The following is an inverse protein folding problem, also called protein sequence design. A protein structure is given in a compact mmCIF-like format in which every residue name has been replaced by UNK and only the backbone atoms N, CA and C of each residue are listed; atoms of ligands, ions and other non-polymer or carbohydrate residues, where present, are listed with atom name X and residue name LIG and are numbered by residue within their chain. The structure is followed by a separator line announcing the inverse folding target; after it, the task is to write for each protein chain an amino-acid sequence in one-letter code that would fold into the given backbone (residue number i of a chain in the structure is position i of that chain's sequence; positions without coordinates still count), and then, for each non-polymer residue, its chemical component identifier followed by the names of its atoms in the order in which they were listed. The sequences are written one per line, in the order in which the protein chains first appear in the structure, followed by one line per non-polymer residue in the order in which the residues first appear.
data_IF_593090143908
#
_entry.id   IF_593090143908
#
_cell.length_a   1.000
_cell.length_b   1.000
_cell.length_c   1.000
_cell.angle_alpha   90.00
_cell.angle_beta   90.00
_cell.angle_gamma   90.00
#
_symmetry.space_group_name_H-M   'P 1'
#
loop_
_entity.id
_entity.type
_entity.pdbx_description
1 polymer ?
#
# COMPACT_ATOMS: atom_id res chain seq x y z
N UNK A 1 -23.40 46.64 2.92
CA UNK A 1 -21.93 46.50 2.08
C UNK A 1 -22.27 44.96 1.85
N UNK A 2 -22.75 45.26 0.16
CA UNK A 2 -23.77 43.83 -0.15
C UNK A 2 -22.37 43.40 -1.34
N UNK A 3 -22.22 41.98 -1.08
CA UNK A 3 -20.87 41.37 -1.82
C UNK A 3 -21.99 40.85 -3.13
N UNK A 4 -22.00 41.03 -4.46
CA UNK A 4 -22.75 40.50 -5.50
C UNK A 4 -21.29 39.83 -5.84
N UNK A 5 -21.18 38.28 -6.21
CA UNK A 5 -20.82 37.70 -6.45
C UNK A 5 -21.07 37.58 -7.50
N UNK A 6 -20.41 37.89 -9.00
CA UNK A 6 -20.46 37.68 -10.46
C UNK A 6 -19.85 36.23 -10.90
N UNK A 7 -20.89 35.69 -10.91
CA UNK A 7 -20.44 33.91 -11.72
C UNK A 7 -19.88 34.51 -13.38
N UNK A 8 -18.51 33.92 -13.15
CA UNK A 8 -18.21 33.76 -14.07
C UNK A 8 -18.43 32.96 -15.40
N UNK A 9 -18.83 32.83 -16.68
CA UNK A 9 -19.50 31.54 -16.94
C UNK A 9 -18.13 31.00 -17.23
N UNK A 10 -18.37 29.72 -17.16
CA UNK A 10 -17.26 28.52 -16.81
C UNK A 10 -17.37 28.36 -18.57
N UNK A 11 -16.11 28.49 -19.53
CA UNK A 11 -15.60 28.66 -21.04
C UNK A 11 -15.36 26.49 -21.29
N UNK A 12 -16.57 26.13 -21.80
CA UNK A 12 -16.71 25.07 -22.57
C UNK A 12 -15.58 25.06 -23.36
N UNK A 13 -14.40 25.19 -23.09
CA UNK A 13 -13.05 24.40 -24.09
C UNK A 13 -13.51 23.13 -24.31
N UNK A 14 -13.76 22.46 -25.83
CA UNK A 14 -13.89 21.25 -26.15
C UNK A 14 -12.58 20.66 -25.88
N UNK A 15 -12.43 20.35 -24.57
CA UNK A 15 -11.61 19.43 -24.21
C UNK A 15 -12.52 17.72 -24.89
N UNK A 16 -11.51 17.63 -26.21
CA UNK A 16 -11.70 16.19 -26.66
C UNK A 16 -11.27 15.26 -25.87
N UNK A 17 -12.50 14.44 -25.25
CA UNK A 17 -12.15 13.31 -24.32
C UNK A 17 -12.06 12.21 -24.96
N UNK A 18 -10.26 12.31 -24.61
CA UNK A 18 -9.31 10.98 -24.91
C UNK A 18 -10.46 9.92 -24.48
N UNK A 19 -10.79 9.97 -23.95
CA UNK A 19 -11.81 8.44 -23.46
C UNK A 19 -12.88 8.19 -24.38
N UNK A 20 -13.50 8.87 -25.13
CA UNK A 20 -14.29 7.81 -25.94
C UNK A 20 -13.68 7.78 -27.62
N UNK A 21 -12.24 7.63 -28.02
CA UNK A 21 -11.65 6.77 -28.58
C UNK A 21 -11.12 5.26 -28.30
N UNK A 22 -11.29 5.05 -26.89
CA UNK A 22 -10.47 3.89 -26.63
C UNK A 22 -11.53 3.00 -26.21
N UNK A 23 -12.96 3.01 -26.70
CA UNK A 23 -13.94 2.04 -25.76
C UNK A 23 -14.83 1.22 -27.25
N UNK A 24 -13.91 0.77 -28.34
CA UNK A 24 -14.22 -0.04 -29.48
C UNK A 24 -13.80 -1.17 -29.14
N UNK A 25 -14.32 -2.11 -29.06
CA UNK A 25 -14.48 -3.37 -28.45
C UNK A 25 -13.35 -4.16 -28.58
N UNK A 26 -11.91 -4.65 -27.62
CA UNK A 26 -11.24 -4.97 -28.19
C UNK A 26 -11.31 -6.67 -27.34
N UNK A 27 -10.82 -7.47 -28.18
CA UNK A 27 -11.32 -8.53 -27.41
C UNK A 27 -10.92 -8.91 -26.35
N UNK A 28 -11.39 -9.74 -25.52
CA UNK A 28 -11.62 -9.93 -24.02
C UNK A 28 -9.96 -10.26 -23.30
N UNK A 29 -9.26 -9.57 -22.92
CA UNK A 29 -7.82 -9.89 -22.84
C UNK A 29 -7.55 -10.90 -21.81
N UNK A 30 -6.73 -11.87 -22.96
CA UNK A 30 -6.75 -13.47 -22.28
C UNK A 30 -6.38 -13.35 -20.66
N UNK A 31 -7.32 -13.81 -20.01
CA UNK A 31 -6.98 -13.58 -18.33
C UNK A 31 -6.06 -15.18 -17.99
N UNK A 32 -5.09 -15.67 -19.17
CA UNK A 32 -4.39 -16.89 -18.88
C UNK A 32 -3.17 -15.72 -18.28
N UNK A 33 -2.63 -15.77 -16.92
CA UNK A 33 -1.46 -14.99 -16.41
C UNK A 33 -0.41 -16.27 -17.04
N UNK A 34 1.11 -15.52 -17.05
CA UNK A 34 2.09 -16.31 -17.04
C UNK A 34 3.01 -16.50 -15.61
N UNK A 35 3.05 -17.81 -15.69
CA UNK A 35 3.16 -18.66 -14.45
C UNK A 35 4.06 -17.55 -13.52
N UNK A 36 5.22 -16.95 -14.18
CA UNK A 36 6.56 -16.37 -13.24
C UNK A 36 5.80 -15.30 -13.10
N UNK A 37 4.50 -14.50 -13.35
CA UNK A 37 3.60 -13.41 -13.22
C UNK A 37 2.86 -13.66 -11.51
N UNK A 38 2.61 -14.70 -12.08
CA UNK A 38 1.67 -15.42 -10.70
C UNK A 38 2.43 -15.84 -9.96
N UNK A 39 3.78 -16.58 -10.01
CA UNK A 39 4.64 -16.99 -8.75
C UNK A 39 5.11 -15.72 -8.24
N UNK A 40 5.12 -14.53 -8.60
CA UNK A 40 5.82 -13.17 -8.32
C UNK A 40 4.39 -12.67 -6.89
N UNK A 41 3.39 -12.86 -7.17
CA UNK A 41 1.84 -12.76 -6.75
C UNK A 41 1.62 -13.53 -5.76
N UNK A 42 2.09 -14.64 -5.91
CA UNK A 42 1.11 -16.04 -5.42
C UNK A 42 1.38 -15.73 -3.32
N UNK A 43 2.59 -15.70 -2.80
CA UNK A 43 2.77 -15.54 -1.76
C UNK A 43 1.63 -14.30 -0.78
N UNK A 44 1.33 -13.19 -1.72
CA UNK A 44 0.58 -12.17 -0.61
C UNK A 44 -0.76 -12.68 -1.40
N UNK A 45 -1.21 -13.73 -2.09
CA UNK A 45 -2.60 -14.14 -2.59
C UNK A 45 -2.71 -15.19 -1.99
N UNK A 46 -2.29 -15.99 -1.27
CA UNK A 46 -2.23 -16.83 -0.54
C UNK A 46 -2.65 -16.19 0.98
N UNK A 47 -1.70 -15.28 1.84
CA UNK A 47 -2.34 -14.84 2.76
C UNK A 47 -3.27 -13.77 2.76
N UNK A 48 -3.63 -13.34 2.00
CA UNK A 48 -4.81 -12.61 1.04
C UNK A 48 -5.85 -13.48 1.56
N UNK A 49 -6.23 -14.22 0.71
CA UNK A 49 -7.04 -15.71 0.68
C UNK A 49 -7.39 -15.96 2.06
N UNK A 50 -6.42 -16.50 2.84
CA UNK A 50 -6.44 -16.43 3.88
C UNK A 50 -6.86 -15.94 4.96
N UNK A 51 -6.97 -14.58 4.98
CA UNK A 51 -7.26 -13.42 5.49
C UNK A 51 -8.75 -12.99 4.96
N UNK A 52 -9.25 -13.48 3.98
CA UNK A 52 -10.75 -12.97 3.61
C UNK A 52 -10.31 -11.39 3.11
N UNK A 53 -9.51 -11.22 2.59
CA UNK A 53 -9.01 -9.94 2.04
C UNK A 53 -8.20 -10.15 0.47
N UNK A 54 -8.30 -11.30 0.02
CA UNK A 54 -8.27 -11.53 -1.62
C UNK A 54 -8.93 -10.31 -2.44
N UNK A 55 -8.47 -9.26 -3.11
CA UNK A 55 -9.24 -8.54 -4.34
C UNK A 55 -9.66 -9.71 -5.39
N UNK A 56 -9.13 -10.89 -5.77
CA UNK A 56 -9.04 -11.71 -6.78
C UNK A 56 -9.01 -13.09 -6.43
N UNK A 57 -9.64 -13.52 -7.83
CA UNK A 57 -9.15 -15.33 -7.80
C UNK A 57 -8.28 -15.75 -8.79
N UNK A 58 -7.12 -16.97 -8.39
CA UNK A 58 -6.80 -17.15 -9.10
C UNK A 58 -6.70 -18.88 -9.43
N UNK A 59 -7.50 -19.16 -10.58
CA UNK A 59 -7.74 -20.97 -10.53
C UNK A 59 -6.98 -21.20 -11.48
N UNK A 60 -6.25 -22.37 -11.98
CA UNK A 60 -5.84 -22.91 -12.95
C UNK A 60 -5.13 -21.87 -13.77
N UNK A 61 -4.96 -20.98 -13.36
CA UNK A 61 -3.63 -19.93 -14.26
C UNK A 61 -4.44 -18.63 -14.54
N UNK A 62 -5.81 -18.92 -14.42
CA UNK A 62 -7.03 -17.69 -15.01
C UNK A 62 -6.96 -16.74 -13.96
N UNK A 63 -7.29 -15.21 -13.72
CA UNK A 63 -7.46 -14.81 -13.12
C UNK A 63 -8.64 -14.47 -13.06
N UNK A 64 -9.86 -14.61 -12.44
CA UNK A 64 -11.09 -14.16 -12.06
C UNK A 64 -11.89 -13.36 -10.87
N UNK A 65 -12.67 -12.54 -10.76
CA UNK A 65 -13.09 -12.13 -9.97
C UNK A 65 -13.25 -13.20 -8.98
N UNK A 66 -13.60 -12.66 -7.23
CA UNK A 66 -14.19 -13.50 -6.67
C UNK A 66 -15.28 -14.22 -6.90
N UNK A 67 -15.39 -15.42 -6.62
CA UNK A 67 -17.01 -16.12 -6.44
C UNK A 67 -17.94 -15.64 -5.30
N UNK A 68 -19.26 -15.26 -5.70
CA UNK A 68 -19.91 -14.76 -4.60
C UNK A 68 -19.94 -15.56 -3.35
N UNK A 69 -19.48 -16.61 -3.22
CA UNK A 69 -19.54 -17.61 -1.88
C UNK A 69 -18.47 -17.07 -1.33
N UNK A 70 -17.05 -16.51 -1.85
CA UNK A 70 -15.90 -15.88 -1.10
C UNK A 70 -16.49 -14.68 -0.88
N UNK A 71 -17.15 -13.36 -1.49
CA UNK A 71 -17.74 -12.38 -1.43
C UNK A 71 -18.32 -12.53 0.20
N UNK A 72 -19.84 -13.55 0.29
CA UNK A 72 -20.26 -13.97 1.70
C UNK A 72 -19.37 -14.31 2.68
N UNK A 73 -18.51 -15.49 2.08
CA UNK A 73 -16.96 -15.74 3.37
C UNK A 73 -16.56 -14.09 3.88
N UNK A 74 -16.00 -13.34 2.87
CA UNK A 74 -15.30 -12.08 3.40
C UNK A 74 -15.96 -11.46 4.33
N UNK A 75 -17.72 -11.14 3.97
CA UNK A 75 -18.62 -10.45 4.75
C UNK A 75 -18.40 -10.80 6.25
N UNK A 76 -18.91 -12.58 5.95
CA UNK A 76 -19.21 -13.30 7.40
C UNK A 76 -18.06 -12.94 7.85
N UNK A 77 -16.61 -12.92 7.57
CA UNK A 77 -15.11 -12.90 8.28
C UNK A 77 -15.28 -11.38 9.38
N UNK A 78 -16.13 -10.53 8.38
CA UNK A 78 -15.98 -8.98 9.02
C UNK A 78 -17.11 -9.30 9.82
N UNK A 79 -18.16 -9.41 9.73
CA UNK A 79 -19.12 -9.54 11.16
C UNK A 79 -18.53 -10.53 12.78
N UNK A 80 -18.53 -11.50 12.06
CA UNK A 80 -17.48 -12.11 12.95
C UNK A 80 -16.13 -11.67 13.97
N UNK A 81 -15.34 -10.86 13.08
CA UNK A 81 -14.16 -10.20 13.69
C UNK A 81 -15.16 -8.80 14.60
N UNK A 82 -16.07 -8.00 13.96
CA UNK A 82 -16.99 -7.55 14.68
C UNK A 82 -16.88 -7.66 16.08
N UNK A 83 -17.69 -8.84 16.24
CA UNK A 83 -18.29 -9.85 17.46
C UNK A 83 -16.76 -10.06 17.90
N UNK A 84 -15.75 -10.27 18.03
CA UNK A 84 -14.84 -10.60 18.56
C UNK A 84 -14.44 -9.28 18.92
N UNK A 85 -14.11 -8.54 18.62
CA UNK A 85 -13.36 -7.07 18.89
C UNK A 85 -14.00 -6.87 19.96
N UNK A 86 -15.48 -6.01 19.44
CA UNK A 86 -16.94 -6.10 20.47
C UNK A 86 -16.38 -6.40 22.10
N UNK A 87 -16.41 -7.75 21.84
CA UNK A 87 -16.26 -9.09 23.11
C UNK A 87 -15.00 -8.53 23.60
N UNK A 88 -13.46 -8.37 23.15
CA UNK A 88 -12.54 -7.80 23.87
C UNK A 88 -12.12 -6.82 24.09
N UNK A 89 -13.43 -5.72 23.58
CA UNK A 89 -13.43 -4.60 24.09
C UNK A 89 -14.16 -4.21 25.46
N UNK A 90 -15.03 -5.39 25.41
CA UNK A 90 -16.18 -4.77 26.64
C UNK A 90 -15.53 -6.12 27.65
N UNK A 91 -14.42 -7.19 27.27
CA UNK A 91 -13.70 -7.78 28.58
C UNK A 91 -12.68 -7.09 29.05
N UNK A 92 -11.92 -6.04 28.15
CA UNK A 92 -10.63 -4.89 28.83
C UNK A 92 -11.23 -4.19 29.47
N UNK A 93 -12.72 -3.24 29.17
CA UNK A 93 -13.25 -2.13 29.87
C UNK A 93 -13.52 -3.00 31.13
N UNK A 94 -13.87 -3.73 31.03
CA UNK A 94 -14.64 -4.63 32.47
C UNK A 94 -13.16 -4.76 33.45
N UNK A 95 -12.16 -4.95 32.79
CA UNK A 95 -10.80 -5.39 33.60
C UNK A 95 -10.57 -4.30 34.64
N UNK A 96 -10.60 -5.03 36.19
CA UNK A 96 -10.44 -4.20 37.15
C UNK A 96 -8.72 -3.70 37.19
N UNK A 97 -7.56 -2.53 36.76
CA UNK A 97 -6.87 -2.50 37.34
C UNK A 97 -6.64 -1.34 38.15
N UNK A 98 -5.46 -1.62 39.28
CA UNK A 98 -5.26 -0.41 40.35
C UNK A 98 -5.80 0.49 39.75
N UNK A 99 -6.96 1.20 40.68
CA UNK A 99 -7.77 2.68 41.02
C UNK A 99 -6.77 3.65 40.02
N UNK A 100 -6.57 4.74 39.11
CA UNK A 100 -5.84 5.78 38.97
C UNK A 100 -5.67 6.42 37.42
N UNK A 101 -4.54 6.43 37.11
CA UNK A 101 -4.06 7.34 35.94
C UNK A 101 -4.08 6.24 34.70
N UNK A 102 -3.37 4.68 35.59
CA UNK A 102 -3.29 3.28 34.13
C UNK A 102 -4.81 3.10 34.10
N UNK A 103 -5.45 3.08 34.79
CA UNK A 103 -6.97 2.32 34.32
C UNK A 103 -7.37 3.20 33.26
N UNK A 104 -7.38 4.71 33.55
CA UNK A 104 -8.13 5.41 32.83
C UNK A 104 -7.46 5.78 31.11
N UNK A 105 -5.74 5.37 30.78
CA UNK A 105 -4.97 5.34 29.84
C UNK A 105 -5.74 4.40 29.50
N UNK A 106 -5.46 3.07 30.15
CA UNK A 106 -5.63 1.63 29.06
C UNK A 106 -6.85 1.77 28.59
N UNK A 107 -8.40 2.05 29.19
CA UNK A 107 -9.37 2.10 29.21
C UNK A 107 -9.29 2.59 27.79
N UNK A 108 -8.62 3.92 27.55
CA UNK A 108 -8.61 4.80 26.28
C UNK A 108 -7.95 4.19 25.09
N UNK A 109 -6.84 3.49 25.35
CA UNK A 109 -6.09 3.14 24.45
C UNK A 109 -6.82 1.91 23.86
N UNK A 110 -7.69 1.49 24.71
CA UNK A 110 -8.77 0.03 24.26
C UNK A 110 -9.87 0.37 23.52
N UNK A 111 -10.15 1.68 23.70
CA UNK A 111 -11.46 2.12 22.87
C UNK A 111 -10.65 2.75 21.65
N UNK A 112 -9.43 3.48 21.54
CA UNK A 112 -8.57 3.69 20.20
C UNK A 112 -8.71 2.70 19.52
N UNK A 113 -7.66 1.29 20.04
CA UNK A 113 -7.69 0.13 19.25
C UNK A 113 -9.01 -0.39 18.50
N UNK A 114 -10.37 -0.59 19.42
CA UNK A 114 -11.35 -0.91 18.65
C UNK A 114 -11.68 -0.62 17.99
N UNK A 115 -11.69 0.72 17.40
CA UNK A 115 -12.44 2.35 16.84
C UNK A 115 -11.22 1.77 15.61
N UNK A 116 -9.91 1.69 15.96
CA UNK A 116 -9.01 1.62 14.66
C UNK A 116 -9.06 0.41 14.05
N UNK A 117 -9.49 -1.07 14.42
CA UNK A 117 -9.20 -1.70 13.95
C UNK A 117 -10.75 -2.26 13.25
N UNK A 118 -11.72 -1.63 13.94
CA UNK A 118 -12.91 -1.91 13.41
C UNK A 118 -12.98 -0.82 11.92
N UNK A 119 -12.52 0.34 12.18
CA UNK A 119 -11.89 1.01 10.84
C UNK A 119 -11.23 0.08 9.55
N UNK A 120 -10.23 -0.37 10.26
CA UNK A 120 -9.50 -0.87 9.06
C UNK A 120 -9.48 -2.22 8.47
N UNK A 121 -10.95 -3.06 8.96
CA UNK A 121 -11.54 -3.91 8.66
C UNK A 121 -12.43 -3.84 7.86
N UNK A 122 -13.12 -2.64 8.14
CA UNK A 122 -14.12 -2.31 7.31
C UNK A 122 -14.18 -1.59 5.93
N UNK A 123 -12.76 -0.85 6.08
CA UNK A 123 -11.72 -0.23 4.69
C UNK A 123 -11.69 -1.44 4.07
N UNK A 124 -10.75 -2.68 4.39
CA UNK A 124 -10.31 -3.65 4.14
C UNK A 124 -11.48 -4.06 3.12
N UNK A 125 -12.41 -4.81 3.85
CA UNK A 125 -13.34 -6.03 3.42
C UNK A 125 -14.31 -4.57 2.28
N UNK A 126 -14.83 -3.57 2.36
CA UNK A 126 -15.60 -3.09 1.36
C UNK A 126 -14.19 -2.70 0.20
N UNK A 127 -13.32 -2.38 0.02
CA UNK A 127 -11.93 -2.46 -0.80
C UNK A 127 -12.09 -3.78 -1.59
N UNK A 128 -12.30 -5.17 -0.59
CA UNK A 128 -11.76 -6.22 -1.49
C UNK A 128 -12.60 -6.15 -2.25
N UNK A 129 -14.22 -6.12 -1.74
CA UNK A 129 -15.72 -6.34 -2.54
C UNK A 129 -15.57 -5.54 -3.94
N UNK A 130 -15.24 -3.98 -3.15
CA UNK A 130 -15.77 -2.85 -4.18
C UNK A 130 -14.21 -2.57 -5.85
N UNK A 131 -13.32 -3.35 -5.25
CA UNK A 131 -11.88 -3.36 -5.82
C UNK A 131 -11.30 -4.87 -6.79
N UNK A 132 -12.36 -5.31 -6.98
CA UNK A 132 -12.11 -6.72 -7.38
C UNK A 132 -11.56 -6.89 -8.69
N UNK A 133 -12.86 -6.04 -9.52
CA UNK A 133 -12.24 -5.96 -11.03
C UNK A 133 -11.41 -4.75 -11.42
N UNK A 134 -11.04 -3.97 -10.78
CA UNK A 134 -9.68 -2.96 -10.71
C UNK A 134 -8.20 -3.53 -10.91
N UNK A 135 -8.49 -4.45 -9.53
CA UNK A 135 -7.39 -5.13 -9.80
C UNK A 135 -7.18 -6.45 -10.31
N UNK A 136 -8.03 -7.03 -10.85
CA UNK A 136 -8.05 -7.75 -12.08
C UNK A 136 -7.33 -7.14 -13.75
N UNK A 137 -7.83 -5.35 -13.54
CA UNK A 137 -7.70 -5.12 -14.52
C UNK A 137 -5.87 -4.67 -14.61
N UNK A 138 -5.67 -4.44 -13.50
CA UNK A 138 -4.36 -3.70 -13.31
C UNK A 138 -3.32 -4.74 -13.26
N UNK A 139 -3.63 -6.26 -13.03
CA UNK A 139 -2.55 -7.73 -13.45
C UNK A 139 -2.43 -7.80 -14.41
N UNK A 140 -3.97 -8.12 -15.14
CA UNK A 140 -3.75 -8.45 -16.81
C UNK A 140 -3.10 -7.80 -17.58
N UNK A 141 -3.23 -6.16 -17.45
CA UNK A 141 -2.59 -4.91 -17.66
C UNK A 141 -1.15 -5.51 -17.85
N UNK A 142 -0.24 -5.39 -16.29
CA UNK A 142 1.20 -5.89 -16.10
C UNK A 142 1.19 -6.47 -17.07
N UNK A 143 1.04 -7.75 -17.10
CA UNK A 143 0.93 -8.84 -18.05
C UNK A 143 1.45 -8.52 -19.33
N UNK A 144 0.33 -7.70 -19.89
CA UNK A 144 0.34 -7.57 -21.62
C UNK A 144 1.51 -6.50 -21.21
N UNK A 145 2.23 -5.62 -20.71
CA UNK A 145 3.30 -5.11 -20.36
C UNK A 145 4.44 -5.63 -20.63
N UNK A 146 4.72 -6.89 -19.45
CA UNK A 146 5.46 -7.93 -19.38
C UNK A 146 5.96 -8.47 -20.57
N UNK A 147 4.96 -8.74 -21.51
CA UNK A 147 4.93 -9.44 -22.82
C UNK A 147 5.52 -8.58 -23.88
N UNK A 148 4.85 -7.39 -24.00
CA UNK A 148 5.17 -6.44 -24.57
C UNK A 148 7.20 -5.83 -24.99
N UNK A 149 7.00 -5.51 -23.51
CA UNK A 149 8.80 -6.08 -23.68
C UNK A 149 9.66 -6.86 -23.39
N UNK A 150 8.95 -8.21 -23.37
CA UNK A 150 10.18 -9.33 -23.69
C UNK A 150 10.98 -9.17 -21.75
N UNK A 151 10.64 -9.10 -20.73
CA UNK A 151 10.91 -8.69 -19.59
C UNK A 151 11.73 -10.22 -19.00
N UNK A 152 12.85 -10.18 -18.69
CA UNK A 152 13.41 -11.32 -18.51
C UNK A 152 12.92 -11.43 -17.44
N UNK A 153 12.25 -13.10 -16.88
CA UNK A 153 11.55 -13.48 -15.65
C UNK A 153 12.71 -13.72 -14.39
N UNK A 154 13.98 -13.86 -15.51
CA UNK A 154 15.07 -14.36 -14.41
C UNK A 154 15.10 -13.32 -13.31
N UNK A 155 14.97 -11.55 -13.73
CA UNK A 155 15.19 -10.68 -13.30
C UNK A 155 14.28 -10.65 -11.96
N UNK A 156 12.85 -11.19 -12.26
CA UNK A 156 11.93 -11.65 -11.47
C UNK A 156 12.41 -12.77 -9.89
N UNK A 157 13.10 -13.73 -10.21
CA UNK A 157 13.52 -14.59 -9.53
C UNK A 157 13.55 -13.83 -7.70
N UNK A 158 14.89 -12.68 -7.22
CA UNK A 158 14.73 -12.36 -6.78
C UNK A 158 13.29 -11.87 -5.80
N UNK A 159 12.14 -11.48 -6.71
CA UNK A 159 11.49 -10.96 -5.91
C UNK A 159 10.21 -11.97 -5.45
N UNK A 160 10.34 -13.03 -6.11
CA UNK A 160 9.48 -14.05 -5.81
C UNK A 160 10.33 -14.45 -4.43
N UNK A 161 11.70 -14.51 -4.02
CA UNK A 161 12.38 -15.16 -2.94
C UNK A 161 12.40 -14.53 -1.36
N UNK A 162 12.18 -13.09 -2.11
CA UNK A 162 12.17 -11.31 -1.13
C UNK A 162 10.89 -11.75 -0.70
N UNK A 163 9.81 -11.72 -1.79
CA UNK A 163 8.27 -12.23 -0.91
C UNK A 163 8.10 -12.99 -0.20
N UNK A 164 8.39 -14.36 -0.65
CA UNK A 164 8.36 -15.41 0.90
C UNK A 164 8.88 -15.51 1.78
N UNK A 165 10.17 -15.12 1.92
CA UNK A 165 11.00 -14.67 2.73
C UNK A 165 10.57 -13.31 4.17
N UNK A 166 9.45 -12.83 3.40
CA UNK A 166 9.14 -11.50 3.98
C UNK A 166 7.78 -11.95 4.45
N UNK A 167 7.06 -12.52 3.95
CA UNK A 167 6.06 -13.30 4.54
C UNK A 167 5.93 -14.29 5.68
N UNK A 168 7.08 -15.20 5.53
CA UNK A 168 7.17 -15.80 6.28
C UNK A 168 7.85 -15.28 7.94
N UNK A 169 8.42 -14.29 7.40
CA UNK A 169 9.48 -13.27 8.99
C UNK A 169 8.10 -12.80 9.34
N UNK A 170 7.41 -12.27 9.02
CA UNK A 170 6.21 -11.78 9.15
C UNK A 170 4.93 -12.04 10.19
N UNK A 171 5.06 -13.38 9.57
CA UNK A 171 4.27 -14.41 10.21
C UNK A 171 4.87 -14.86 11.48
N UNK A 172 5.92 -15.24 11.29
CA UNK A 172 6.74 -15.89 12.70
C UNK A 172 6.61 -14.93 13.66
N UNK A 173 7.53 -13.83 13.16
CA UNK A 173 7.39 -12.34 14.20
C UNK A 173 6.13 -12.08 14.59
N UNK A 174 4.86 -12.71 14.27
CA UNK A 174 3.50 -12.15 14.54
C UNK A 174 3.30 -13.28 15.69
N UNK A 175 3.57 -14.39 15.38
CA UNK A 175 3.35 -15.91 16.18
C UNK A 175 4.21 -15.61 17.47
N UNK A 176 5.64 -15.00 17.38
CA UNK A 176 6.41 -15.06 18.40
C UNK A 176 5.55 -13.60 19.99
N UNK A 177 5.81 -12.89 18.90
CA UNK A 177 4.50 -12.19 19.39
C UNK A 177 3.72 -11.92 20.39
N UNK A 178 2.60 -12.35 19.75
CA UNK A 178 1.79 -13.27 20.52
C UNK A 178 1.65 -14.34 21.52
N UNK A 179 2.42 -15.38 21.99
CA UNK A 179 3.11 -15.73 22.26
C UNK A 179 3.66 -15.14 23.35
N UNK A 180 4.73 -14.33 23.33
CA UNK A 180 5.63 -13.61 24.36
C UNK A 180 4.75 -13.10 25.10
N UNK A 181 3.37 -12.21 24.01
CA UNK A 181 2.64 -11.17 25.23
C UNK A 181 1.38 -12.53 26.04
N UNK A 182 0.91 -13.44 25.32
CA UNK A 182 0.44 -14.76 26.45
C UNK A 182 1.57 -14.75 27.78
N UNK A 183 2.65 -15.30 27.64
CA UNK A 183 3.25 -15.79 29.19
C UNK A 183 3.92 -14.53 29.86
N UNK A 184 3.60 -13.46 29.23
CA UNK A 184 4.28 -11.77 29.95
C UNK A 184 3.37 -11.11 30.74
N UNK A 185 2.17 -10.98 29.93
CA UNK A 185 1.05 -10.37 30.61
C UNK A 185 -0.09 -10.81 31.24
N UNK A 186 -0.51 -11.76 30.47
CA UNK A 186 -2.03 -11.94 31.27
C UNK A 186 -1.93 -13.61 31.53
N UNK A 187 -2.60 -14.35 32.28
CA UNK A 187 -3.01 -15.81 32.49
C UNK A 187 -4.10 -15.69 32.18
N UNK A 188 -4.40 -16.07 30.73
CA UNK A 188 -5.20 -16.36 30.15
C UNK A 188 -5.54 -15.41 28.79
N UNK A 189 -4.83 -15.68 27.82
CA UNK A 189 -5.25 -15.23 26.53
C UNK A 189 -6.40 -15.52 25.45
N UNK A 190 -7.44 -14.51 25.34
CA UNK A 190 -8.44 -15.13 24.72
C UNK A 190 -7.74 -15.81 23.39
N UNK A 191 -8.89 -16.34 22.58
CA UNK A 191 -8.39 -16.04 20.90
C UNK A 191 -8.35 -15.00 20.24
N UNK A 192 -9.44 -13.83 21.15
CA UNK A 192 -9.25 -12.69 20.24
C UNK A 192 -8.03 -12.16 20.22
N UNK A 193 -6.64 -12.17 21.12
CA UNK A 193 -5.37 -11.25 20.29
C UNK A 193 -4.95 -11.99 19.22
N UNK A 194 -5.02 -13.23 19.21
CA UNK A 194 -4.44 -14.03 17.84
C UNK A 194 -5.36 -13.62 16.15
N UNK A 195 -6.19 -12.74 16.99
CA UNK A 195 -7.43 -12.69 15.66
C UNK A 195 -6.60 -11.01 15.09
N UNK A 196 -6.01 -10.15 16.25
CA UNK A 196 -5.58 -8.77 16.08
C UNK A 196 -4.23 -8.72 15.09
N UNK A 197 -3.92 -10.03 15.72
CA UNK A 197 -2.66 -10.00 15.18
C UNK A 197 -2.45 -10.33 13.36
N UNK A 198 -3.69 -11.57 13.43
CA UNK A 198 -3.96 -11.48 11.99
C UNK A 198 -4.39 -10.57 11.30
N UNK A 199 -4.90 -9.77 11.62
CA UNK A 199 -5.42 -8.39 10.94
C UNK A 199 -4.35 -7.46 10.67
N UNK A 200 -3.44 -7.48 11.67
CA UNK A 200 -1.98 -6.57 11.55
C UNK A 200 -1.20 -7.08 10.44
N UNK A 201 -1.52 -8.55 10.38
CA UNK A 201 -0.21 -9.13 8.79
C UNK A 201 -1.08 -9.11 7.42
N UNK A 202 -2.80 -9.08 7.99
CA UNK A 202 -3.59 -8.38 5.99
C UNK A 202 -2.90 -6.57 6.47
N UNK A 203 -2.80 -6.10 6.65
CA UNK A 203 -2.31 -4.44 6.47
C UNK A 203 -1.07 -4.48 6.06
N UNK A 204 -0.04 -5.13 7.07
CA UNK A 204 1.13 -5.42 6.14
C UNK A 204 1.07 -5.97 4.89
N UNK A 205 0.53 -6.86 4.32
CA UNK A 205 0.51 -7.70 3.42
C UNK A 205 -0.08 -6.18 2.38
N UNK A 206 -1.10 -6.46 2.02
CA UNK A 206 -1.78 -4.94 1.85
C UNK A 206 -0.38 -4.19 1.02
N UNK A 207 -0.02 -3.68 1.59
CA UNK A 207 1.16 -2.43 1.60
C UNK A 207 2.32 -3.46 0.97
N UNK A 208 2.67 -4.30 0.75
CA UNK A 208 3.80 -4.99 0.51
C UNK A 208 2.96 -5.37 -0.89
N UNK A 209 2.02 -6.15 -1.53
CA UNK A 209 1.68 -6.17 -2.55
C UNK A 209 1.42 -4.73 -3.31
N UNK A 210 0.89 -4.11 -2.89
CA UNK A 210 0.79 -2.48 -3.65
C UNK A 210 2.75 -1.91 -4.59
N UNK A 211 3.30 -2.58 -2.84
CA UNK A 211 4.86 -2.35 -3.48
C UNK A 211 5.36 -3.03 -4.13
N UNK A 212 5.11 -4.46 -4.46
CA UNK A 212 5.53 -5.53 -5.67
C UNK A 212 4.77 -4.87 -6.94
N UNK A 213 3.61 -4.85 -6.93
CA UNK A 213 3.00 -3.94 -7.83
C UNK A 213 3.99 -2.99 -8.61
N UNK A 214 3.98 -2.10 -7.67
CA UNK A 214 4.79 -0.37 -8.36
C UNK A 214 6.30 -0.68 -8.77
N UNK A 215 6.97 -1.42 -8.32
CA UNK A 215 8.36 -2.46 -8.38
C UNK A 215 8.29 -2.86 -9.59
N UNK A 216 7.09 -3.64 -10.37
CA UNK A 216 7.35 -4.27 -11.32
C UNK A 216 6.58 -3.01 -12.98
N UNK A 217 5.64 -2.28 -12.19
CA UNK A 217 6.05 -1.21 -13.19
C UNK A 217 7.20 -0.23 -13.06
N UNK A 218 7.78 -0.01 -12.56
CA UNK A 218 9.30 0.59 -12.33
C UNK A 218 10.26 0.09 -13.15
N UNK A 219 10.11 -1.97 -13.06
CA UNK A 219 10.88 -2.12 -14.16
C UNK A 219 10.20 -2.06 -15.67
N UNK A 220 9.40 -1.92 -15.82
CA UNK A 220 8.88 -2.26 -16.95
C UNK A 220 9.11 -0.78 -17.62
N UNK A 221 8.99 0.26 -16.56
CA UNK A 221 9.54 1.33 -17.33
C UNK A 221 11.02 1.77 -17.74
N UNK A 222 12.18 1.04 -16.58
CA UNK A 222 13.47 0.86 -16.97
C UNK A 222 13.99 0.17 -17.98
N UNK A 223 12.85 -1.06 -18.38
CA UNK A 223 13.25 -1.54 -19.53
C UNK A 223 13.32 -0.74 -21.16
N UNK A 224 11.90 -0.06 -20.70
CA UNK A 224 11.57 1.19 -22.10
C UNK A 224 12.27 2.54 -22.20
N UNK A 225 13.04 2.72 -20.64
CA UNK A 225 14.06 4.01 -20.57
C UNK A 225 15.34 3.48 -21.56
N UNK A 226 15.75 1.97 -21.37
CA UNK A 226 17.07 0.71 -21.71
C UNK A 226 16.81 1.32 -23.13
N UNK A 227 15.23 0.90 -23.75
CA UNK A 227 15.11 0.66 -25.02
C UNK A 227 15.62 2.00 -26.04
N UNK A 228 14.75 3.53 -24.96
CA UNK A 228 15.28 4.40 -25.67
C UNK A 228 16.27 4.94 -25.67
N UNK A 229 17.46 4.82 -24.82
CA UNK A 229 18.88 4.83 -25.11
C UNK A 229 19.74 4.05 -26.08
N UNK A 230 18.93 2.89 -26.37
CA UNK A 230 19.92 2.16 -27.49
C UNK A 230 19.55 2.36 -28.80
N UNK A 231 18.32 3.05 -28.93
CA UNK A 231 17.49 3.52 -30.15
C UNK A 231 17.99 4.78 -30.37
N UNK A 232 18.99 4.71 -31.65
CA UNK A 232 19.25 5.79 -32.24
C UNK A 232 17.86 6.51 -33.29
N UNK A 233 18.24 6.91 -34.21
CA UNK A 233 17.43 7.45 -35.39
C UNK A 233 16.90 6.74 -36.24
N UNK A 234 17.17 5.44 -36.00
CA UNK A 234 17.11 4.02 -36.94
C UNK A 234 15.46 3.51 -36.92
N UNK A 235 14.61 4.21 -35.76
CA UNK A 235 13.24 3.44 -35.43
C UNK A 235 12.02 4.09 -36.42
N UNK A 236 11.57 3.14 -36.89
CA UNK A 236 10.17 3.77 -37.95
C UNK A 236 9.14 4.49 -36.91
N UNK A 237 8.21 5.30 -37.21
CA UNK A 237 6.80 6.10 -36.97
C UNK A 237 5.78 4.67 -36.19
N UNK A 238 6.19 4.00 -36.39
CA UNK A 238 4.63 2.52 -35.86
C UNK A 238 5.39 2.25 -34.83
N UNK A 239 6.83 1.79 -34.59
CA UNK A 239 7.68 1.75 -33.16
C UNK A 239 7.24 2.85 -32.14
N UNK A 240 7.34 4.27 -32.76
CA UNK A 240 6.95 4.92 -31.17
C UNK A 240 5.76 5.51 -31.11
N UNK A 241 5.10 5.13 -31.97
CA UNK A 241 3.29 4.76 -31.59
C UNK A 241 3.07 3.50 -30.77
N UNK A 242 3.86 2.44 -30.96
CA UNK A 242 3.82 1.69 -29.72
C UNK A 242 4.44 1.79 -28.71
N UNK A 243 6.24 2.69 -28.51
CA UNK A 243 6.18 3.34 -27.31
C UNK A 243 5.76 4.55 -26.60
N UNK A 244 4.71 4.85 -27.45
CA UNK A 244 3.68 5.91 -26.82
C UNK A 244 2.48 5.37 -26.15
N UNK A 245 1.99 4.52 -26.57
CA UNK A 245 0.74 3.82 -26.29
C UNK A 245 1.40 2.74 -25.13
N UNK A 246 2.46 2.22 -24.90
CA UNK A 246 2.93 1.21 -23.84
C UNK A 246 3.02 2.41 -22.81
N UNK A 247 3.93 3.33 -23.16
CA UNK A 247 3.69 4.39 -21.38
C UNK A 247 2.48 4.87 -21.46
N UNK A 248 1.23 5.00 -21.93
CA UNK A 248 -0.42 5.07 -22.18
C UNK A 248 -0.99 4.23 -20.76
N UNK A 249 -0.40 2.71 -21.37
CA UNK A 249 -0.82 1.81 -20.95
C UNK A 249 0.11 1.70 -19.13
N UNK A 250 1.04 1.76 -18.80
CA UNK A 250 2.00 2.10 -17.74
C UNK A 250 1.59 3.04 -16.77
N UNK A 251 1.06 4.17 -17.40
CA UNK A 251 0.09 5.33 -16.72
C UNK A 251 -1.41 5.01 -16.05
N UNK A 252 -1.96 4.25 -17.22
CA UNK A 252 -3.40 4.10 -16.69
C UNK A 252 -3.13 3.13 -15.58
N UNK A 253 -2.31 1.75 -15.36
CA UNK A 253 -2.06 0.91 -14.52
C UNK A 253 -1.65 1.51 -13.59
N UNK A 254 -0.90 2.65 -13.50
CA UNK A 254 -0.31 3.18 -11.91
C UNK A 254 -1.55 4.15 -11.45
N UNK A 255 -2.50 4.65 -12.14
CA UNK A 255 -3.89 5.26 -11.73
C UNK A 255 -4.78 4.14 -11.31
N UNK A 256 -4.63 2.85 -11.72
CA UNK A 256 -5.43 2.13 -11.06
C UNK A 256 -4.79 1.25 -9.67
N UNK A 257 -3.55 1.48 -9.22
CA UNK A 257 -3.02 1.22 -8.55
C UNK A 257 -3.25 1.94 -7.57
N UNK A 258 -2.58 3.14 -7.67
CA UNK A 258 -3.13 4.34 -6.55
C UNK A 258 -4.52 4.04 -6.35
N UNK A 259 -5.46 4.20 -7.19
CA UNK A 259 -6.43 4.35 -6.63
C UNK A 259 -6.99 3.16 -5.65
N UNK A 260 -6.77 1.74 -6.00
CA UNK A 260 -6.76 0.62 -5.16
C UNK A 260 -6.49 0.75 -3.89
N UNK A 261 -4.65 1.28 -3.94
CA UNK A 261 -3.95 1.24 -2.74
C UNK A 261 -4.29 2.45 -1.75
N UNK A 262 -4.58 3.86 -2.01
CA UNK A 262 -4.79 4.77 -1.35
C UNK A 262 -5.19 4.68 -0.27
N UNK A 263 -6.53 4.40 -0.11
CA UNK A 263 -7.48 4.07 1.37
C UNK A 263 -6.06 3.05 2.51
N UNK A 264 -5.61 2.23 1.65
CA UNK A 264 -5.51 0.74 2.67
C UNK A 264 -3.95 1.85 3.05
N UNK A 265 -2.77 2.47 2.22
CA UNK A 265 -1.78 3.21 2.92
C UNK A 265 -2.53 4.04 3.40
N UNK A 266 -3.54 5.18 3.79
CA UNK A 266 -3.48 5.85 4.61
C UNK A 266 -3.87 5.61 5.92
N UNK A 267 -4.74 4.54 5.77
CA UNK A 267 -5.08 4.14 6.42
C UNK A 267 -3.57 3.21 7.98
N UNK A 268 -2.71 2.40 6.98
CA UNK A 268 -1.39 2.28 7.43
C UNK A 268 -0.46 3.17 8.19
N UNK A 269 -0.60 4.01 7.61
CA UNK A 269 0.29 5.54 8.07
C UNK A 269 -0.90 5.43 9.51
N UNK A 270 -1.96 6.06 9.18
CA UNK A 270 -2.56 5.99 10.83
C UNK A 270 -2.29 5.62 11.73
N UNK A 271 -2.55 3.72 11.47
CA UNK A 271 -2.57 2.98 12.27
C UNK A 271 -0.96 2.97 13.33
N UNK A 272 0.17 2.94 11.89
CA UNK A 272 1.44 3.30 12.57
C UNK A 272 1.75 4.76 13.53
N UNK A 273 0.84 5.72 13.06
CA UNK A 273 1.10 6.85 13.90
C UNK A 273 0.66 6.64 15.51
N UNK A 274 -0.63 5.93 15.91
CA UNK A 274 -1.74 5.83 16.82
C UNK A 274 -0.81 4.77 17.18
N UNK A 275 -0.25 3.32 16.69
CA UNK A 275 0.19 2.27 17.96
C UNK A 275 1.78 2.63 18.31
N UNK A 276 2.64 3.54 17.31
CA UNK A 276 3.57 4.04 18.24
C UNK A 276 3.62 5.15 19.64
N UNK A 277 2.84 6.04 19.40
CA UNK A 277 2.25 6.66 20.41
C UNK A 277 1.78 5.84 21.54
N UNK A 278 0.76 5.16 21.36
CA UNK A 278 0.80 4.59 22.34
C UNK A 278 1.39 3.39 23.01
N UNK A 279 2.20 2.95 21.93
CA UNK A 279 3.20 2.24 22.81
C UNK A 279 4.57 3.18 23.23
N UNK A 280 4.63 4.67 23.40
CA UNK A 280 5.60 5.45 23.78
C UNK A 280 4.73 5.46 25.27
N UNK A 281 3.59 6.04 25.07
CA UNK A 281 2.89 6.15 26.35
C UNK A 281 3.03 4.60 27.73
N UNK A 282 2.44 3.67 26.79
CA UNK A 282 2.38 2.36 27.44
C UNK A 282 4.16 1.95 28.10
N UNK A 283 5.02 2.87 27.69
CA UNK A 283 6.41 2.65 28.02
C UNK A 283 6.72 3.03 29.05
N UNK A 284 6.28 4.89 29.14
CA UNK A 284 6.85 5.79 30.17
C UNK A 284 5.83 5.05 31.44
N UNK A 285 4.69 4.41 31.18
CA UNK A 285 3.61 4.55 32.45
C UNK A 285 4.80 3.20 32.65
N UNK A 286 5.17 1.88 32.00
CA UNK A 286 5.68 0.55 32.42
C UNK A 286 7.29 1.40 33.51
N UNK A 287 7.84 2.44 33.08
CA UNK A 287 9.25 2.54 33.18
C UNK A 287 8.88 3.29 35.07
N UNK A 288 7.57 3.89 35.27
CA UNK A 288 7.53 4.33 36.74
C UNK A 288 7.07 2.82 37.55
N UNK A 289 6.84 1.77 37.05
CA UNK A 289 6.40 0.75 37.63
C UNK A 289 7.94 -0.61 38.10
N UNK A 290 9.49 -0.34 37.63
CA UNK A 290 9.76 -0.95 37.81
C UNK A 290 10.59 -1.30 39.02
N UNK A 291 9.33 -1.63 39.78
CA UNK A 291 10.17 -2.12 41.78
C UNK A 291 10.52 -3.71 41.96
N UNK A 292 9.94 -4.08 40.63
CA UNK A 292 10.45 -5.92 41.52
C UNK A 292 10.36 -6.89 39.54
N UNK A 293 10.33 -6.68 38.77
CA UNK A 293 9.79 -7.64 37.54
C UNK A 293 10.56 -6.94 36.02
N UNK A 294 11.65 -7.24 36.24
CA UNK A 294 12.64 -6.30 35.43
C UNK A 294 12.59 -7.20 33.80
N UNK A 295 12.57 -7.99 34.07
CA UNK A 295 13.38 -9.26 32.86
C UNK A 295 11.68 -9.53 31.72
N UNK A 296 10.52 -9.50 32.32
CA UNK A 296 9.25 -9.67 31.84
C UNK A 296 8.96 -8.03 31.08
N UNK A 297 9.08 -7.08 31.98
CA UNK A 297 9.06 -5.69 31.09
C UNK A 297 9.59 -5.79 30.42
N UNK A 298 11.14 -5.87 30.33
CA UNK A 298 12.03 -5.24 29.32
C UNK A 298 11.60 -6.01 28.18
N UNK A 299 11.44 -7.59 28.19
CA UNK A 299 10.75 -8.33 27.11
C UNK A 299 9.54 -7.76 26.29
N UNK A 300 8.79 -7.24 26.93
CA UNK A 300 7.40 -6.51 26.49
C UNK A 300 8.05 -5.20 25.89
N UNK A 301 8.79 -4.52 26.27
CA UNK A 301 9.69 -3.46 25.92
C UNK A 301 10.33 -3.38 24.28
N UNK A 302 11.17 -4.34 24.40
CA UNK A 302 12.01 -4.67 23.32
C UNK A 302 11.02 -5.29 22.19
N UNK A 303 9.68 -5.92 22.62
CA UNK A 303 8.98 -6.80 21.42
C UNK A 303 8.21 -5.33 20.79
N UNK A 304 7.52 -4.82 21.85
CA UNK A 304 6.49 -3.33 21.10
C UNK A 304 7.79 -2.75 20.35
N UNK A 305 8.55 -2.30 20.34
CA UNK A 305 9.46 -1.53 19.97
C UNK A 305 10.44 -2.18 18.40
N UNK A 306 9.89 -3.78 18.73
CA UNK A 306 10.54 -4.62 17.56
C UNK A 306 9.32 -4.20 16.17
N UNK A 307 8.09 -4.13 16.79
CA UNK A 307 7.11 -4.37 16.20
C UNK A 307 6.83 -2.76 15.66
N UNK A 308 7.48 -1.40 16.40
CA UNK A 308 7.00 -0.30 15.86
C UNK A 308 8.10 -0.58 14.50
N UNK A 309 9.14 -0.74 14.84
CA UNK A 309 10.13 -0.94 13.75
C UNK A 309 10.44 -1.47 12.62
N UNK A 310 9.01 -2.95 12.97
CA UNK A 310 8.90 -3.77 11.34
C UNK A 310 7.87 -2.67 10.84
N UNK A 311 6.84 -2.14 11.44
CA UNK A 311 5.96 -0.88 10.50
C UNK A 311 6.69 -0.40 10.05
N UNK A 312 7.71 0.80 10.46
CA UNK A 312 8.09 1.53 10.07
C UNK A 312 9.22 0.92 8.80
N UNK A 313 10.05 0.24 8.80
CA UNK A 313 10.15 -0.24 7.99
C UNK A 313 9.82 -0.63 6.65
N UNK A 314 8.19 -1.23 7.24
CA UNK A 314 7.44 -1.54 5.48
C UNK A 314 7.12 -0.08 4.75
N UNK A 315 6.66 0.72 5.54
CA UNK A 315 6.35 2.54 5.55
C UNK A 315 7.52 2.94 4.41
N UNK A 316 8.55 2.78 4.95
CA UNK A 316 10.10 2.61 4.35
C UNK A 316 10.05 2.34 3.21
N UNK A 317 9.87 1.20 3.28
CA UNK A 317 10.18 0.44 1.37
C UNK A 317 9.39 0.89 0.52
N UNK A 318 7.95 0.48 0.98
CA UNK A 318 7.07 1.32 0.13
C UNK A 318 7.25 2.52 -0.54
N UNK A 319 7.70 3.52 0.90
CA UNK A 319 7.67 5.15 0.27
C UNK A 319 9.37 5.25 -1.09
N UNK A 320 10.34 4.16 -0.60
CA UNK A 320 11.45 4.18 -1.43
C UNK A 320 11.29 3.79 -2.58
N UNK A 321 9.83 2.13 -2.63
CA UNK A 321 9.54 2.11 -4.00
C UNK A 321 8.73 2.96 -4.75
N UNK A 322 8.00 3.99 -4.34
CA UNK A 322 7.19 4.78 -5.11
C UNK A 322 8.30 5.93 -5.22
N UNK A 323 9.30 6.66 -4.88
CA UNK A 323 10.58 7.25 -5.69
C UNK A 323 10.92 6.90 -6.20
N UNK A 324 11.68 5.62 -6.23
CA UNK A 324 12.53 5.17 -7.44
C UNK A 324 11.30 4.62 -8.66
N UNK A 325 10.01 4.72 -8.74
CA UNK A 325 9.10 5.23 -9.77
C UNK A 325 8.91 6.26 -10.58
N UNK A 326 8.96 7.66 -9.60
CA UNK A 326 8.54 8.56 -9.96
C UNK A 326 10.19 9.29 -10.40
N UNK A 327 11.26 8.91 -9.79
CA UNK A 327 12.48 8.82 -10.58
C UNK A 327 12.87 8.13 -11.89
N UNK A 328 12.35 7.11 -12.16
CA UNK A 328 12.26 6.66 -13.44
C UNK A 328 11.44 7.19 -14.15
N UNK A 329 10.07 7.76 -13.89
CA UNK A 329 9.06 8.70 -14.54
C UNK A 329 9.60 10.43 -15.06
N UNK A 330 10.36 10.81 -14.42
CA UNK A 330 10.87 11.67 -14.56
C UNK A 330 12.62 11.71 -15.24
N UNK A 331 13.08 10.59 -15.38
CA UNK A 331 14.19 10.36 -16.01
C UNK A 331 13.54 10.28 -18.02
N UNK A 332 12.49 9.20 -17.83
CA UNK A 332 11.56 9.74 -19.35
C UNK A 332 11.26 10.92 -19.81
N UNK A 333 11.16 11.79 -18.79
CA UNK A 333 10.42 13.31 -19.32
C UNK A 333 11.84 13.99 -19.60
N UNK A 334 13.30 13.71 -18.86
CA UNK A 334 14.39 14.19 -19.25
C UNK A 334 14.97 13.74 -20.82
N UNK A 335 14.70 12.59 -21.01
CA UNK A 335 15.28 11.55 -21.93
C UNK A 335 14.24 12.41 -23.54
N UNK A 336 13.33 12.28 -23.35
CA UNK A 336 12.03 12.88 -23.77
C UNK A 336 12.34 14.95 -24.53
N UNK A 337 12.79 15.25 -23.65
CA UNK A 337 13.63 16.73 -24.10
C UNK A 337 14.56 16.51 -24.88
N UNK A 338 15.64 16.04 -24.21
CA UNK A 338 16.92 15.78 -25.07
C UNK A 338 16.71 15.19 -26.31
N UNK A 339 15.75 14.80 -26.54
CA UNK A 339 14.93 14.21 -28.27
C UNK A 339 14.50 15.48 -28.77
N UNK A 340 13.83 15.82 -28.24
CA UNK A 340 13.21 16.71 -28.68
C UNK A 340 14.06 18.08 -29.10
N UNK A 341 15.17 18.14 -28.37
CA UNK A 341 15.90 19.38 -28.51
C UNK A 341 17.43 18.96 -29.64
N UNK A 342 17.56 17.75 -30.12
CA UNK A 342 18.49 17.27 -31.05
C UNK A 342 18.10 17.93 -32.41
N UNK A 343 19.21 18.11 -33.08
CA UNK A 343 19.23 18.82 -34.37
C UNK A 343 18.38 18.17 -35.43
N UNK A 344 18.98 16.32 -35.67
CA UNK A 344 18.12 16.08 -36.66
C UNK A 344 16.83 14.97 -36.02
N UNK A 345 16.19 15.51 -35.38
CA UNK A 345 15.07 15.35 -34.52
C UNK A 345 13.70 14.71 -35.49
N UNK A 346 13.31 13.61 -35.98
CA UNK A 346 12.60 13.12 -36.71
C UNK A 346 11.17 13.71 -36.23
N UNK A 347 10.28 14.26 -37.45
CA UNK A 347 8.94 15.17 -37.16
C UNK A 347 8.04 14.35 -35.77
N UNK A 348 7.91 12.80 -36.29
CA UNK A 348 7.32 11.67 -35.48
C UNK A 348 7.56 11.66 -34.59
N UNK A 349 8.86 11.27 -34.35
CA UNK A 349 9.53 11.31 -32.63
C UNK A 349 9.27 12.32 -31.81
N UNK A 350 9.67 13.64 -32.19
CA UNK A 350 9.21 14.85 -31.74
C UNK A 350 8.14 15.06 -31.35
N UNK A 351 7.01 14.75 -31.85
CA UNK A 351 6.13 14.28 -31.68
C UNK A 351 5.53 13.62 -30.52
N UNK A 352 5.83 12.63 -30.53
CA UNK A 352 5.63 11.41 -29.69
C UNK A 352 5.85 12.14 -28.38
N UNK A 353 7.58 12.16 -28.12
CA UNK A 353 7.79 12.69 -26.88
C UNK A 353 6.76 14.14 -26.55
N UNK A 354 7.00 14.71 -27.59
CA UNK A 354 6.05 16.06 -26.80
C UNK A 354 4.63 15.68 -25.94
N UNK A 355 4.00 14.42 -26.68
CA UNK A 355 2.39 13.61 -25.94
C UNK A 355 2.82 13.03 -24.88
N UNK A 356 4.17 11.94 -24.77
CA UNK A 356 4.48 11.73 -23.30
C UNK A 356 4.42 12.88 -22.23
N UNK A 357 5.34 13.78 -22.80
CA UNK A 357 5.66 15.24 -21.66
C UNK A 357 4.00 15.90 -21.89
N UNK A 358 3.27 16.11 -22.23
CA UNK A 358 2.07 16.47 -21.96
C UNK A 358 0.87 15.64 -21.55
N UNK A 359 1.28 14.03 -21.30
CA UNK A 359 0.29 13.31 -20.69
C UNK A 359 1.09 13.85 -19.32
N UNK A 360 2.14 13.33 -19.09
CA UNK A 360 2.78 13.65 -17.86
C UNK A 360 2.56 14.96 -17.22
N UNK A 361 2.39 15.68 -17.67
CA UNK A 361 2.68 17.25 -17.16
C UNK A 361 1.17 18.14 -16.51
N UNK A 362 0.00 16.52 -17.18
CA UNK A 362 -1.58 17.05 -17.12
C UNK A 362 -1.90 15.89 -16.58
N UNK A 363 -1.32 14.96 -16.10
CA UNK A 363 -1.88 13.69 -15.83
C UNK A 363 -1.01 13.01 -14.34
N UNK A 364 -0.05 13.34 -14.72
CA UNK A 364 1.06 12.60 -13.25
C UNK A 364 0.77 13.37 -12.12
N UNK A 365 0.39 12.66 -11.17
CA UNK A 365 0.73 13.16 -10.00
C UNK A 365 1.13 11.86 -8.91
N UNK A 366 1.94 12.98 -7.94
CA UNK A 366 2.31 11.33 -7.38
C UNK A 366 1.48 11.21 -6.46
N UNK A 367 1.49 9.80 -5.80
CA UNK A 367 0.53 8.96 -5.23
C UNK A 367 -0.04 10.33 -3.84
N UNK A 368 -1.11 10.28 -3.99
CA UNK A 368 -1.32 11.34 -2.95
C UNK A 368 -2.66 10.09 -1.77
N UNK A 369 -2.25 10.43 -0.39
CA UNK A 369 -3.38 9.90 0.33
C UNK A 369 -4.71 10.38 1.16
N UNK A 370 -5.44 10.31 0.19
CA UNK A 370 -6.73 11.34 0.35
C UNK A 370 -6.46 12.57 0.05
N UNK A 371 -5.28 13.13 -0.41
CA UNK A 371 -4.90 14.55 -0.53
C UNK A 371 -4.45 15.34 0.91
N UNK A 372 -4.37 14.28 1.81
CA UNK A 372 -3.56 14.34 3.42
C UNK A 372 -2.05 14.61 3.18
N UNK A 373 -1.44 14.12 2.30
CA UNK A 373 0.17 13.94 2.16
C UNK A 373 0.30 13.40 0.88
N UNK A 374 1.61 13.14 0.49
CA UNK A 374 2.05 12.72 -0.60
C UNK A 374 2.55 11.30 -0.47
N UNK A 375 2.50 10.78 -1.06
CA UNK A 375 3.32 9.31 -0.50
C UNK A 375 4.87 9.33 -1.46
N UNK A 376 5.92 9.46 -1.11
CA UNK A 376 6.68 9.69 -1.53
C UNK A 376 8.03 9.48 0.11
N UNK A 377 9.05 9.77 -0.03
CA UNK A 377 10.38 9.53 0.70
C UNK A 377 10.59 10.55 2.05
N UNK A 378 9.65 11.47 1.94
CA UNK A 378 9.50 12.08 3.31
C UNK A 378 8.42 12.19 3.89
N UNK A 379 7.32 10.97 3.47
CA UNK A 379 6.31 10.71 4.77
C UNK A 379 6.96 9.85 5.72
N UNK A 380 7.74 8.55 5.36
CA UNK A 380 8.53 8.53 7.67
C UNK A 380 9.13 9.23 7.76
N UNK A 381 9.78 9.93 7.65
CA UNK A 381 10.61 11.13 7.86
C UNK A 381 9.65 12.21 8.95
N UNK A 382 8.18 12.52 8.19
CA UNK A 382 7.43 13.41 8.68
C UNK A 382 6.86 12.80 10.10
N UNK A 383 6.05 11.22 9.51
CA UNK A 383 6.05 10.38 10.47
C UNK A 383 6.66 10.02 11.85
N UNK A 384 7.95 10.23 11.66
CA UNK A 384 8.74 9.63 12.76
C UNK A 384 9.32 11.27 13.85
N UNK A 385 9.08 12.12 12.50
CA UNK A 385 8.73 13.61 13.48
C UNK A 385 7.61 13.99 14.17
N UNK A 386 6.65 13.53 13.69
CA UNK A 386 5.29 13.80 14.41
C UNK A 386 5.39 12.80 16.03
N UNK A 387 5.73 11.33 15.19
CA UNK A 387 5.78 10.39 16.77
C UNK A 387 6.80 11.03 17.73
N UNK A 388 8.24 11.71 17.90
CA UNK A 388 9.14 12.25 18.68
C UNK A 388 8.91 13.55 19.01
N UNK A 389 7.63 14.55 18.07
CA UNK A 389 7.62 15.28 18.71
C UNK A 389 6.26 15.11 20.00
N UNK A 390 5.67 14.52 20.13
CA UNK A 390 4.45 14.06 20.59
C UNK A 390 5.39 13.09 22.43
N UNK A 391 6.12 12.38 21.74
CA UNK A 391 7.25 11.58 22.59
C UNK A 391 7.91 12.59 23.40
N UNK A 392 7.95 14.27 23.06
CA UNK A 392 8.48 14.94 23.95
C UNK A 392 8.45 15.34 24.93
N UNK A 393 6.77 15.63 24.50
CA UNK A 393 5.76 16.07 25.15
C UNK A 393 5.26 15.44 26.34
N UNK A 394 5.20 13.93 25.98
CA UNK A 394 4.89 12.99 27.30
C UNK A 394 5.59 13.17 28.22
N UNK A 395 7.05 12.78 27.56
CA UNK A 395 8.33 12.94 28.49
C UNK A 395 8.23 14.23 29.16
N UNK A 396 7.56 15.32 28.80
CA UNK A 396 7.45 16.42 29.74
C UNK A 396 6.19 16.59 30.86
N UNK A 397 5.44 16.11 30.30
CA UNK A 397 4.16 15.76 31.36
C UNK A 397 4.96 14.69 32.54
N UNK A 398 5.35 13.73 32.37
CA UNK A 398 6.10 12.95 33.08
C UNK A 398 6.71 12.62 33.92
N UNK A 399 7.95 14.24 33.76
CA UNK A 399 9.00 14.86 34.48
C UNK A 399 8.91 15.73 35.22
N UNK A 400 7.86 16.72 34.63
CA UNK A 400 8.20 18.17 35.28
C UNK A 400 6.90 18.20 35.60
#
# INVERSE_FOLDING_TARGET
MAITLKVVPKNKNKVISITNILDTRKPEPNRVIDKELQSVLKPFHIIQYILFSSNYSITNNIIGSNSFIYDFFCISYFIVFQIFNFYSFISDLNYDLPSGFMDIYYKLGTICDFILFSIGIFVNSVLCVYQSQGSILLIVNIQRMFGSFRINFNELRYLIVFNWIYIIFAIIFSIISACTLHFCIIEGIGICDFVEFAISICFDVNVLYASVLLKLLNKIIEKWIGILNKCGDTLNEDYWKKMLNMYLDVYKVYGYLERTSRLKIVFFTIYIACVSLRVLVLILILLDDLSGKDVELILIIILTQAWNVKNMFILIWFTGTCEKFYAAVRDIQSICVKNINAKECPVWKRRACKNIIRVQRTTFKKMSACGLFSVDATLPLQLSSFVTTYAVVFLQFTFL
#
